data_IF_818972946527
#
_entry.id   IF_818972946527
#
_cell.length_a   1.000
_cell.length_b   1.000
_cell.length_c   1.000
_cell.angle_alpha   90.00
_cell.angle_beta   90.00
_cell.angle_gamma   90.00
#
_symmetry.space_group_name_H-M   'P 1'
#
loop_
_entity.id
_entity.type
_entity.pdbx_description
1 polymer ?
#
# COMPACT_ATOMS: atom_id res chain seq x y z
N UNK A 1 20.52 14.95 2.28
CA UNK A 1 18.78 15.51 1.74
C UNK A 1 18.65 14.54 1.28
N UNK A 2 17.24 14.33 1.44
CA UNK A 2 16.40 12.72 0.88
C UNK A 2 15.51 13.40 -0.21
N UNK A 3 15.97 13.15 -1.12
CA UNK A 3 15.13 12.87 -2.57
C UNK A 3 14.37 11.93 -2.91
N UNK A 4 12.79 11.96 -1.98
CA UNK A 4 11.77 11.57 -2.05
C UNK A 4 11.25 11.65 -3.33
N UNK A 5 11.24 11.21 -4.32
CA UNK A 5 10.63 11.64 -5.87
C UNK A 5 8.99 11.40 -5.30
N UNK A 6 8.23 12.25 -5.46
CA UNK A 6 6.86 11.88 -4.41
C UNK A 6 5.81 11.88 -5.61
N UNK A 7 5.90 11.53 -6.56
CA UNK A 7 4.56 11.53 -7.93
C UNK A 7 4.50 10.44 -8.30
N UNK A 8 4.71 9.27 -7.71
CA UNK A 8 4.29 7.98 -7.91
C UNK A 8 2.60 7.34 -7.35
N UNK A 9 2.09 7.58 -8.51
CA UNK A 9 0.68 6.79 -7.28
C UNK A 9 0.21 5.73 -7.86
N UNK A 10 0.03 4.93 -6.43
CA UNK A 10 -0.29 3.71 -6.30
C UNK A 10 -1.82 3.23 -6.02
N UNK A 11 -2.03 2.53 -6.20
CA UNK A 11 -3.95 1.80 -5.61
C UNK A 11 -3.60 0.48 -4.94
N UNK A 12 -4.29 0.41 -4.14
CA UNK A 12 -4.33 -0.85 -3.13
C UNK A 12 -5.17 -1.84 -4.02
N UNK A 13 -4.08 -2.81 -4.60
CA UNK A 13 -5.00 -3.95 -4.97
C UNK A 13 -4.83 -5.34 -4.23
N UNK A 14 -5.97 -6.04 -4.05
CA UNK A 14 -6.10 -7.52 -3.48
C UNK A 14 -6.37 -8.84 -4.37
N UNK A 15 -6.00 -9.67 -3.96
CA UNK A 15 -5.96 -10.98 -4.43
C UNK A 15 -7.39 -11.92 -4.05
N UNK A 16 -7.69 -13.17 -4.92
CA UNK A 16 -8.63 -14.00 -4.10
C UNK A 16 -8.53 -14.36 -2.36
N UNK A 17 -7.13 -14.81 -2.71
CA UNK A 17 -6.53 -14.79 -1.11
C UNK A 17 -7.03 -14.08 -0.47
N UNK A 18 -7.34 -12.30 -0.12
CA UNK A 18 -7.20 -11.49 0.29
C UNK A 18 -6.15 -10.84 1.11
N UNK A 19 -5.23 -11.22 0.47
CA UNK A 19 -3.59 -10.67 0.44
C UNK A 19 -3.94 -9.11 -0.69
N UNK A 20 -3.44 -8.71 0.51
CA UNK A 20 -3.11 -6.72 0.25
C UNK A 20 -1.92 -6.43 -0.38
N UNK A 21 -1.57 -5.61 -1.09
CA UNK A 21 -0.04 -5.18 -1.89
C UNK A 21 -1.06 -3.85 -2.47
N UNK A 22 0.42 -2.71 -2.60
CA UNK A 22 0.17 -1.80 -3.41
C UNK A 22 1.15 -1.95 -4.80
N UNK A 23 -0.10 -1.30 -5.97
CA UNK A 23 0.29 -1.54 -7.05
C UNK A 23 0.49 -0.09 -8.11
N UNK A 24 1.04 0.24 -8.54
CA UNK A 24 1.45 1.20 -9.26
C UNK A 24 0.52 1.73 -10.16
N UNK A 25 -0.28 2.87 -10.26
CA UNK A 25 -1.34 3.10 -11.21
C UNK A 25 -1.19 3.54 -12.81
N UNK A 26 -0.33 3.67 -13.02
CA UNK A 26 0.39 3.58 -14.36
C UNK A 26 0.56 1.94 -14.93
N UNK A 27 1.02 1.21 -14.42
CA UNK A 27 0.85 -0.32 -14.82
C UNK A 27 -0.49 -0.76 -14.72
N UNK A 28 -0.72 -1.70 -15.69
CA UNK A 28 -1.51 -2.28 -15.71
C UNK A 28 -1.72 -3.77 -14.94
N UNK A 29 -2.92 -3.78 -13.85
CA UNK A 29 -3.11 -4.71 -12.98
C UNK A 29 -3.31 -6.40 -13.33
N UNK A 30 -2.22 -7.24 -13.09
CA UNK A 30 -2.40 -8.34 -13.77
C UNK A 30 -3.41 -9.60 -13.37
N UNK A 31 -3.92 -10.24 -13.80
CA UNK A 31 -5.49 -11.39 -14.10
C UNK A 31 -5.10 -12.15 -12.92
N UNK A 32 -6.45 -12.02 -11.83
CA UNK A 32 -6.63 -12.21 -10.79
C UNK A 32 -6.07 -11.27 -9.11
N UNK A 33 -5.63 -10.10 -9.66
CA UNK A 33 -5.78 -9.10 -8.73
C UNK A 33 -6.55 -8.05 -8.87
N UNK A 34 -7.55 -7.31 -8.49
CA UNK A 34 -8.48 -6.60 -8.40
C UNK A 34 -8.35 -5.35 -7.02
N UNK A 35 -8.56 -3.50 -8.43
CA UNK A 35 -7.96 -2.68 -7.01
C UNK A 35 -9.01 -2.89 -6.44
N UNK A 36 -9.00 -2.51 -4.79
CA UNK A 36 -9.49 -2.53 -3.86
C UNK A 36 -10.02 -0.98 -3.23
N UNK A 37 -8.79 -0.34 -2.93
CA UNK A 37 -8.35 0.87 -2.95
C UNK A 37 -8.53 2.27 -3.31
N UNK A 38 -7.86 3.74 -2.62
CA UNK A 38 -7.97 4.70 -3.07
C UNK A 38 -6.80 5.18 -4.03
N UNK A 39 -6.31 5.36 -4.53
CA UNK A 39 -5.63 5.79 -5.97
C UNK A 39 -4.51 6.88 -4.92
N UNK A 40 -3.47 6.48 -4.18
CA UNK A 40 -2.94 7.48 -3.41
C UNK A 40 -1.29 7.59 -3.34
N UNK A 41 -0.59 7.93 -2.55
CA UNK A 41 0.55 8.13 -2.55
C UNK A 41 0.69 6.45 -1.78
N UNK A 42 2.25 5.92 -1.86
CA UNK A 42 2.59 4.56 -0.91
C UNK A 42 2.23 4.70 0.46
N UNK A 43 2.55 5.87 1.15
CA UNK A 43 1.78 6.32 2.51
C UNK A 43 0.24 5.61 2.44
N UNK A 44 -0.59 6.45 1.83
CA UNK A 44 -2.10 6.34 2.18
C UNK A 44 -2.50 5.44 1.82
N UNK A 45 -1.46 4.78 0.51
CA UNK A 45 -2.43 2.93 0.30
C UNK A 45 -2.07 2.04 1.36
N UNK A 46 -0.56 2.23 1.77
CA UNK A 46 -0.20 1.35 3.38
C UNK A 46 -0.72 1.38 4.46
N UNK A 47 -1.31 2.54 5.03
CA UNK A 47 -2.30 3.41 6.02
C UNK A 47 -4.13 2.61 5.69
N UNK A 48 -4.03 2.50 4.43
CA UNK A 48 -5.55 2.27 4.14
C UNK A 48 -5.49 0.56 4.02
N UNK A 49 -4.72 -0.10 3.69
CA UNK A 49 -4.07 -1.64 3.73
C UNK A 49 -4.03 -1.95 5.68
N UNK A 50 -2.95 -1.21 6.29
CA UNK A 50 -3.20 -1.57 7.57
C UNK A 50 -4.68 -1.05 7.89
N UNK A 51 -5.20 -0.09 7.99
CA UNK A 51 -6.65 0.14 8.79
C UNK A 51 -7.24 -1.39 8.12
N UNK A 52 -7.77 -1.94 7.42
CA UNK A 52 -8.50 -2.58 6.60
C UNK A 52 -8.23 -3.77 6.95
N UNK A 53 -6.69 -4.47 6.81
CA UNK A 53 -6.19 -5.84 7.14
C UNK A 53 -5.92 -5.55 8.62
N UNK A 54 -6.27 -4.88 9.46
CA UNK A 54 -5.89 -4.80 11.13
C UNK A 54 -7.34 -4.64 11.79
N UNK A 55 -8.11 -5.35 11.13
CA UNK A 55 -9.37 -6.08 11.85
C UNK A 55 -9.34 -7.22 12.41
N UNK A 56 -8.01 -7.80 12.15
CA UNK A 56 -7.54 -9.10 12.80
C UNK A 56 -6.45 -9.09 13.32
N UNK A 57 -6.15 -7.91 14.54
CA UNK A 57 -4.98 -7.10 15.11
C UNK A 57 -4.14 -8.07 16.13
N UNK A 58 -2.66 -8.15 16.57
CA UNK A 58 -2.06 -6.78 17.47
C UNK A 58 -1.16 -5.82 16.73
N UNK A 59 -0.94 -4.76 16.65
CA UNK A 59 0.26 -3.55 17.43
C UNK A 59 1.35 -3.44 16.60
N UNK A 60 1.72 -4.06 16.04
CA UNK A 60 3.61 -4.05 16.24
C UNK A 60 4.48 -3.54 14.54
N UNK A 61 3.34 -2.83 13.78
CA UNK A 61 3.46 -2.13 12.68
C UNK A 61 3.67 -0.56 12.86
N UNK A 62 3.47 0.39 13.99
CA UNK A 62 3.20 1.52 14.71
C UNK A 62 4.55 2.47 14.15
N UNK A 63 5.79 1.81 14.10
CA UNK A 63 7.06 1.52 14.14
C UNK A 63 7.94 1.77 12.78
N UNK A 64 7.59 0.94 11.75
CA UNK A 64 8.82 0.86 10.80
C UNK A 64 8.47 1.79 10.15
N UNK A 65 7.15 2.88 9.47
CA UNK A 65 7.48 3.71 8.74
C UNK A 65 8.39 4.93 8.63
N UNK A 66 9.38 4.92 9.85
CA UNK A 66 9.81 5.89 9.74
C UNK A 66 11.39 6.48 9.43
N UNK A 67 12.07 4.85 8.65
CA UNK A 67 13.25 4.56 8.69
C UNK A 67 14.04 3.93 7.25
N UNK A 68 13.27 4.61 6.25
CA UNK A 68 14.16 3.59 5.23
C UNK A 68 14.01 4.65 3.71
N UNK A 69 14.56 5.81 3.95
CA UNK A 69 15.77 7.09 2.82
C UNK A 69 16.80 7.07 3.04
N UNK A 70 17.54 5.79 3.25
CA UNK A 70 18.98 5.88 3.18
C UNK A 70 19.91 5.44 1.55
#
# INVERSE_FOLDING_TARGET
MPNQSPLSRFHVVVNDEEQYSIWPADQEIPAGWRPEGPLGSKEECLRHIEETWTDMRPLSVRRALDGDHR
#
